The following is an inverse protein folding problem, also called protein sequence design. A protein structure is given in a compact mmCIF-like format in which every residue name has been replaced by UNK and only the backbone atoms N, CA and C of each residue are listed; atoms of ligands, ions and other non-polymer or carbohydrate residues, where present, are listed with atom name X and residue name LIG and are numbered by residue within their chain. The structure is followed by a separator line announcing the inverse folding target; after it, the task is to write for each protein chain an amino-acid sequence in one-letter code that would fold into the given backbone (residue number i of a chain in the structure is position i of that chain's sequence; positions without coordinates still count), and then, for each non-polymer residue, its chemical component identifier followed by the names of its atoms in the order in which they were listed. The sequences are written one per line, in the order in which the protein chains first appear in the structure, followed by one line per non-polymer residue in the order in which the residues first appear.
data_IF_202335977626
#
_entry.id   IF_202335977626
#
_cell.length_a   1.000
_cell.length_b   1.000
_cell.length_c   1.000
_cell.angle_alpha   90.00
_cell.angle_beta   90.00
_cell.angle_gamma   90.00
#
_symmetry.space_group_name_H-M   'P 1'
#
loop_
_entity.id
_entity.type
_entity.pdbx_description
1 polymer ?
#
# COMPACT_ATOMS: atom_id res chain seq x y z
N UNK A 1 -12.06 3.66 -26.22
CA UNK A 1 -13.32 2.28 -27.13
C UNK A 1 -13.85 1.98 -25.32
N UNK A 2 -15.54 2.95 -25.09
CA UNK A 2 -16.39 2.68 -24.23
C UNK A 2 -16.69 0.93 -24.33
N UNK A 3 -16.41 -0.11 -23.81
CA UNK A 3 -16.84 -1.02 -24.11
C UNK A 3 -18.17 -1.43 -23.41
N UNK A 4 -19.22 -1.88 -23.92
CA UNK A 4 -20.78 -1.50 -23.85
C UNK A 4 -20.77 -3.23 -23.10
N UNK A 5 -20.91 -2.74 -21.86
CA UNK A 5 -21.16 -4.44 -20.97
C UNK A 5 -22.34 -5.06 -21.31
N UNK A 6 -21.83 -6.20 -21.14
CA UNK A 6 -22.81 -7.55 -21.75
C UNK A 6 -23.84 -7.24 -20.88
N UNK A 7 -25.24 -7.73 -20.84
CA UNK A 7 -26.16 -7.85 -19.93
C UNK A 7 -26.11 -8.77 -18.90
N UNK A 8 -25.36 -9.69 -18.98
CA UNK A 8 -24.68 -10.23 -17.42
C UNK A 8 -23.56 -9.44 -16.61
N UNK A 9 -22.84 -8.60 -17.27
CA UNK A 9 -21.83 -7.55 -16.41
C UNK A 9 -23.01 -6.89 -15.68
N UNK A 10 -23.51 -6.16 -16.90
CA UNK A 10 -24.48 -4.95 -16.43
C UNK A 10 -25.19 -5.04 -14.70
N UNK A 11 -25.52 -6.79 -15.01
CA UNK A 11 -26.31 -6.79 -13.71
C UNK A 11 -25.39 -7.58 -12.55
N UNK A 12 -24.15 -7.68 -12.91
CA UNK A 12 -22.94 -8.12 -11.79
C UNK A 12 -22.58 -6.76 -11.47
N UNK A 13 -22.64 -5.74 -11.66
CA UNK A 13 -21.68 -4.92 -11.79
C UNK A 13 -23.03 -3.56 -10.88
N UNK A 14 -24.39 -4.15 -10.80
CA UNK A 14 -25.41 -3.61 -10.29
C UNK A 14 -25.95 -3.91 -8.65
N UNK A 15 -25.06 -5.31 -8.73
CA UNK A 15 -25.56 -6.33 -7.37
C UNK A 15 -24.55 -5.90 -6.69
N UNK A 16 -25.19 -5.25 -5.58
CA UNK A 16 -24.26 -5.37 -4.35
C UNK A 16 -23.87 -6.66 -4.07
N UNK A 17 -22.53 -6.14 -3.07
CA UNK A 17 -21.75 -7.36 -2.87
C UNK A 17 -22.64 -8.04 -1.73
N UNK A 18 -22.53 -9.50 -1.12
CA UNK A 18 -23.04 -9.73 -0.11
C UNK A 18 -22.05 -10.01 1.20
N UNK A 19 -22.58 -10.43 2.10
CA UNK A 19 -22.53 -9.55 3.55
C UNK A 19 -21.16 -10.18 3.94
N UNK A 20 -21.24 -11.98 3.52
CA UNK A 20 -19.90 -12.79 3.73
C UNK A 20 -19.09 -13.00 2.76
N UNK A 21 -18.94 -12.35 1.23
CA UNK A 21 -18.00 -11.83 0.13
C UNK A 21 -17.82 -10.90 0.87
N UNK A 22 -18.00 -9.29 1.65
CA UNK A 22 -17.48 -8.63 2.13
C UNK A 22 -16.51 -8.56 3.27
N UNK A 23 -17.00 -9.66 4.34
CA UNK A 23 -16.43 -10.72 5.12
C UNK A 23 -14.96 -11.07 4.65
N UNK A 24 -14.78 -12.39 3.50
CA UNK A 24 -14.07 -12.97 2.71
C UNK A 24 -12.69 -12.02 2.38
N UNK A 25 -13.18 -10.49 1.31
CA UNK A 25 -12.68 -9.53 0.59
C UNK A 25 -11.59 -9.32 1.73
N UNK A 26 -12.44 -8.88 3.14
CA UNK A 26 -11.30 -8.13 4.36
C UNK A 26 -10.29 -8.92 5.02
N UNK A 27 -10.74 -10.38 5.30
CA UNK A 27 -9.82 -11.45 5.58
C UNK A 27 -8.41 -11.42 5.08
N UNK A 28 -9.28 -11.92 3.33
CA UNK A 28 -8.10 -11.96 1.93
C UNK A 28 -7.11 -10.57 2.33
N UNK A 29 -7.59 -9.50 1.99
CA UNK A 29 -6.51 -7.92 2.19
C UNK A 29 -5.70 -8.18 3.88
N UNK A 30 -6.14 -8.61 5.17
CA UNK A 30 -5.46 -9.18 5.55
C UNK A 30 -4.20 -10.25 5.53
N UNK A 31 -4.64 -11.24 5.12
CA UNK A 31 -3.76 -12.14 4.52
C UNK A 31 -2.55 -11.68 3.61
N UNK A 32 -3.39 -10.43 2.72
CA UNK A 32 -2.13 -10.07 1.49
C UNK A 32 -1.23 -9.25 2.30
N UNK A 33 -1.58 -7.77 3.05
CA UNK A 33 -1.15 -7.20 4.16
C UNK A 33 0.16 -7.94 4.98
N UNK A 34 -0.19 -8.75 5.23
CA UNK A 34 1.03 -9.77 5.98
C UNK A 34 1.98 -10.62 4.87
N UNK A 35 1.32 -10.91 3.68
CA UNK A 35 2.32 -11.67 2.81
C UNK A 35 3.14 -10.25 2.45
N UNK A 36 2.72 -8.81 2.02
CA UNK A 36 3.49 -7.77 1.25
C UNK A 36 4.45 -7.33 2.55
N UNK A 37 4.41 -7.43 3.72
CA UNK A 37 5.31 -7.42 4.72
C UNK A 37 6.68 -8.32 4.06
N UNK A 38 6.18 -9.43 4.27
CA UNK A 38 7.30 -10.50 4.13
C UNK A 38 8.31 -10.05 3.11
N UNK A 39 7.36 -9.70 1.70
CA UNK A 39 8.44 -9.35 0.66
C UNK A 39 9.35 -7.77 0.62
N UNK A 40 8.47 -7.12 1.86
CA UNK A 40 8.93 -5.59 1.46
C UNK A 40 9.93 -5.37 2.83
N UNK A 41 10.21 -6.13 3.72
CA UNK A 41 11.10 -6.70 4.91
C UNK A 41 12.82 -6.62 4.37
N UNK A 42 13.18 -5.98 5.01
CA UNK A 42 13.42 -4.59 5.52
C UNK A 42 13.26 -3.22 4.28
N UNK A 43 11.91 -2.92 5.05
CA UNK A 43 11.50 -1.68 4.21
C UNK A 43 12.17 -0.48 3.57
N UNK A 44 13.29 -0.33 2.31
CA UNK A 44 13.94 0.48 2.05
C UNK A 44 14.00 1.19 0.72
N UNK A 45 12.72 1.51 0.25
CA UNK A 45 12.60 1.88 -1.08
C UNK A 45 13.61 3.12 -1.38
N UNK A 46 14.05 3.94 -0.98
CA UNK A 46 14.70 5.22 -1.17
C UNK A 46 16.52 4.29 -1.20
N UNK A 47 16.57 3.81 -0.39
CA UNK A 47 18.21 3.24 -0.56
C UNK A 47 18.11 1.73 -1.75
N UNK A 48 16.92 1.01 -2.16
CA UNK A 48 16.95 0.45 -3.20
C UNK A 48 17.11 0.87 -4.54
N UNK A 49 16.16 2.34 -4.78
CA UNK A 49 16.42 3.06 -5.88
C UNK A 49 17.50 3.98 -6.38
N UNK A 50 18.19 4.44 -5.25
CA UNK A 50 19.08 5.45 -5.50
C UNK A 50 20.96 4.88 -5.04
N UNK A 51 21.66 4.91 -5.73
CA UNK A 51 23.17 4.40 -5.49
C UNK A 51 23.99 4.88 -4.94
N UNK A 52 23.95 6.20 -4.53
CA UNK A 52 24.65 6.71 -3.58
C UNK A 52 24.08 6.04 -2.52
N UNK A 53 24.62 5.93 -1.11
CA UNK A 53 24.42 6.11 0.30
C UNK A 53 23.25 6.40 0.47
N UNK A 54 21.84 5.08 0.16
CA UNK A 54 20.85 6.03 0.40
C UNK A 54 20.45 7.37 1.44
N UNK A 55 19.72 8.18 1.27
CA UNK A 55 19.50 8.64 2.08
C UNK A 55 19.07 8.54 3.74
N UNK A 56 19.39 7.85 4.08
CA UNK A 56 19.24 6.92 5.45
C UNK A 56 17.81 7.66 6.29
N UNK A 57 18.09 8.83 6.55
CA UNK A 57 17.08 9.93 6.72
C UNK A 57 15.78 9.55 6.01
N UNK A 58 15.55 9.70 4.57
CA UNK A 58 14.53 9.55 4.05
C UNK A 58 13.74 8.11 4.05
N UNK A 59 14.59 7.36 4.05
CA UNK A 59 14.31 5.81 4.32
C UNK A 59 13.31 5.61 5.57
N UNK A 60 14.29 6.10 6.88
CA UNK A 60 13.71 6.48 8.28
C UNK A 60 12.32 7.09 8.52
N UNK A 61 12.04 8.31 7.43
CA UNK A 61 11.02 9.24 7.45
C UNK A 61 9.87 8.68 6.80
N UNK A 62 10.43 8.30 5.50
CA UNK A 62 9.17 8.21 4.72
C UNK A 62 8.34 6.81 4.16
N UNK A 63 9.74 5.82 4.69
CA UNK A 63 9.02 4.26 4.36
C UNK A 63 8.16 3.65 5.46
N UNK A 64 8.12 4.39 6.40
CA UNK A 64 6.91 3.78 7.57
C UNK A 64 5.46 4.40 6.96
N UNK A 65 5.62 5.72 6.74
CA UNK A 65 4.46 6.58 5.91
C UNK A 65 3.68 5.90 5.25
N UNK A 66 4.94 5.28 3.96
CA UNK A 66 4.29 5.14 3.03
C UNK A 66 3.80 3.32 2.43
N UNK A 67 4.55 2.67 3.42
CA UNK A 67 3.95 1.28 3.35
C UNK A 67 2.92 1.64 4.33
N UNK A 68 2.55 1.64 5.67
CA UNK A 68 0.95 1.98 6.09
C UNK A 68 0.29 2.71 5.08
N UNK A 69 0.73 3.64 4.57
CA UNK A 69 0.02 4.06 3.75
C UNK A 69 -0.76 3.06 2.21
N UNK A 70 0.06 2.12 1.79
CA UNK A 70 -0.27 1.11 1.29
C UNK A 70 -1.50 -0.03 1.48
N UNK A 71 -0.81 -0.24 3.26
CA UNK A 71 -1.56 -1.14 4.11
C UNK A 71 -3.32 -0.50 4.14
N UNK A 72 -2.86 0.92 4.75
CA UNK A 72 -4.25 1.35 4.09
C UNK A 72 -4.60 1.10 3.02
N UNK A 73 -4.92 1.53 2.28
CA UNK A 73 -5.32 2.01 0.80
C UNK A 73 -5.69 -0.17 0.41
N UNK A 74 -5.04 -0.89 0.47
CA UNK A 74 -5.31 -2.17 0.51
C UNK A 74 -6.64 -2.67 1.47
N UNK A 75 -6.44 -2.62 2.63
CA UNK A 75 -7.77 -2.46 3.78
C UNK A 75 -9.06 -1.89 2.57
N UNK A 76 -8.68 -0.92 2.69
CA UNK A 76 -10.01 0.28 1.78
C UNK A 76 -10.71 -0.23 0.43
N UNK A 77 -9.37 -0.55 -0.17
CA UNK A 77 -9.84 -1.65 -1.51
C UNK A 77 -10.84 -2.67 -1.35
N UNK A 78 -10.15 -3.54 -0.27
CA UNK A 78 -11.01 -4.68 0.03
C UNK A 78 -12.91 -4.42 0.54
N UNK A 79 -12.91 -2.94 0.98
CA UNK A 79 -14.18 -2.23 1.91
C UNK A 79 -14.61 -1.81 0.78
N UNK A 80 -14.54 -2.04 -0.66
CA UNK A 80 -15.02 -1.20 -1.54
C UNK A 80 -16.50 -1.70 -1.70
N UNK A 81 -17.95 -1.08 -1.45
CA UNK A 81 -19.00 -2.02 -1.78
C UNK A 81 -19.61 -1.72 -3.39
N UNK A 82 -19.35 -0.15 -3.88
CA UNK A 82 -20.21 0.24 -5.09
C UNK A 82 -18.96 0.71 -6.11
N UNK A 83 -19.54 0.70 -7.66
CA UNK A 83 -18.30 0.81 -8.31
C UNK A 83 -18.11 2.20 -8.46
N UNK A 84 -17.10 2.21 -8.52
CA UNK A 84 -16.08 3.78 -8.15
C UNK A 84 -15.16 3.83 -9.73
N UNK A 85 -15.96 5.38 -10.42
CA UNK A 85 -15.43 5.70 -11.23
C UNK A 85 -13.95 6.63 -11.00
N UNK A 86 -12.85 6.02 -11.21
CA UNK A 86 -11.54 6.71 -11.46
C UNK A 86 -11.42 7.22 -12.94
N UNK A 87 -10.68 8.66 -12.35
CA UNK A 87 -9.94 9.28 -13.23
C UNK A 87 -9.13 9.80 -12.77
N UNK A 88 -8.23 9.29 -13.88
CA UNK A 88 -6.72 10.33 -13.41
C UNK A 88 -6.26 10.61 -14.99
N UNK A 89 -6.01 12.06 -14.73
CA UNK A 89 -5.97 13.09 -15.97
C UNK A 89 -6.99 12.55 -17.11
N UNK A 90 -6.52 12.19 -18.31
CA UNK A 90 -7.91 11.73 -19.56
C UNK A 90 -7.97 10.47 -19.37
N UNK A 91 -7.20 9.56 -18.27
CA UNK A 91 -8.05 8.22 -18.13
C UNK A 91 -9.05 7.91 -17.31
N UNK A 92 -9.69 7.51 -17.82
CA UNK A 92 -11.30 7.38 -17.14
C UNK A 92 -11.43 5.38 -17.04
N UNK A 93 -11.29 4.92 -15.86
CA UNK A 93 -11.31 3.63 -15.16
C UNK A 93 -12.43 3.58 -14.61
N UNK A 94 -13.29 2.43 -14.24
CA UNK A 94 -14.25 1.71 -13.18
C UNK A 94 -13.79 0.35 -12.43
N UNK A 95 -13.48 0.88 -11.32
CA UNK A 95 -13.27 0.28 -10.56
C UNK A 95 -14.57 -1.03 -9.60
N UNK A 96 -14.48 -2.18 -10.31
CA UNK A 96 -15.41 -2.68 -10.15
C UNK A 96 -15.41 -3.72 -8.73
N UNK A 97 -15.93 -4.24 -8.19
CA UNK A 97 -15.67 -5.37 -6.53
C UNK A 97 -15.42 -6.18 -7.03
N UNK A 98 -16.05 -6.96 -8.07
CA UNK A 98 -15.58 -7.69 -8.83
C UNK A 98 -14.47 -8.17 -8.82
N UNK A 99 -13.56 -6.73 -9.87
CA UNK A 99 -12.17 -7.19 -10.25
C UNK A 99 -11.29 -7.44 -8.65
N UNK A 100 -11.51 -7.09 -7.35
CA UNK A 100 -10.74 -7.19 -6.31
C UNK A 100 -10.22 -8.72 -6.52
N UNK A 101 -10.91 -9.72 -6.67
CA UNK A 101 -9.80 -11.03 -6.97
C UNK A 101 -9.22 -11.55 -7.61
N UNK A 102 -9.31 -10.54 -8.95
CA UNK A 102 -8.21 -10.39 -10.14
C UNK A 102 -6.93 -9.88 -9.72
N UNK A 103 -7.10 -9.09 -8.84
CA UNK A 103 -5.93 -7.95 -7.98
C UNK A 103 -5.24 -8.43 -7.03
N UNK A 104 -6.10 -9.12 -6.23
CA UNK A 104 -5.81 -9.93 -5.30
C UNK A 104 -5.54 -11.06 -5.40
N UNK A 105 -5.57 -12.11 -6.86
CA UNK A 105 -4.89 -12.97 -7.13
C UNK A 105 -3.52 -12.78 -7.56
N UNK A 106 -3.32 -11.53 -8.47
CA UNK A 106 -2.09 -10.95 -8.71
C UNK A 106 -1.15 -10.55 -7.74
N UNK A 107 -1.35 -10.03 -6.98
CA UNK A 107 -0.63 -9.83 -5.66
C UNK A 107 -0.44 -10.86 -5.03
N UNK A 108 -0.96 -12.54 -4.87
CA UNK A 108 -0.75 -13.16 -3.99
C UNK A 108 0.16 -14.23 -4.71
N UNK A 109 0.22 -14.07 -6.02
CA UNK A 109 1.10 -14.98 -6.76
C UNK A 109 2.15 -13.93 -7.07
N UNK A 110 2.58 -12.49 -6.98
CA UNK A 110 3.63 -12.01 -6.82
C UNK A 110 4.64 -12.13 -5.75
N UNK A 111 3.28 -12.15 -4.08
CA UNK A 111 4.41 -12.33 -3.63
C UNK A 111 5.06 -13.72 -2.77
N UNK A 112 4.10 -14.59 -3.54
CA UNK A 112 4.44 -16.24 -3.65
C UNK A 112 5.81 -16.25 -4.55
N UNK A 113 5.66 -15.73 -5.71
CA UNK A 113 6.82 -16.00 -6.86
C UNK A 113 8.23 -14.86 -6.58
N UNK A 114 7.86 -14.03 -5.80
CA UNK A 114 9.24 -13.36 -4.89
C UNK A 114 9.58 -14.26 -3.90
N UNK A 115 9.45 -14.76 -3.34
CA UNK A 115 9.42 -15.46 -1.96
C UNK A 115 10.31 -16.52 -2.44
N UNK A 116 9.93 -17.40 -3.41
CA UNK A 116 10.78 -18.76 -4.15
C UNK A 116 11.74 -18.27 -4.89
N UNK A 117 12.03 -17.14 -5.59
CA UNK A 117 12.63 -16.57 -6.84
C UNK A 117 14.49 -16.37 -5.55
N UNK A 118 14.25 -16.07 -4.47
CA UNK A 118 15.26 -15.20 -3.31
C UNK A 118 15.96 -14.49 -4.27
N UNK A 119 15.40 -13.92 -5.34
CA UNK A 119 16.69 -12.71 -6.26
C UNK A 119 16.01 -11.39 -5.57
N UNK A 120 17.71 -10.82 -4.73
CA UNK A 120 17.13 -9.50 -3.97
C UNK A 120 16.41 -8.32 -4.69
N UNK A 121 17.02 -8.00 -6.22
CA UNK A 121 16.70 -7.43 -7.19
C UNK A 121 15.54 -7.20 -7.64
N UNK A 122 14.29 -8.40 -7.59
CA UNK A 122 13.48 -8.80 -7.79
C UNK A 122 12.36 -8.41 -6.78
N UNK A 123 12.87 -8.92 -5.47
CA UNK A 123 12.37 -8.56 -4.35
C UNK A 123 11.99 -6.99 -4.17
N UNK A 124 12.97 -6.22 -4.30
CA UNK A 124 13.02 -4.49 -4.25
C UNK A 124 12.35 -4.14 -5.13
N UNK A 125 12.13 -4.50 -6.57
CA UNK A 125 11.24 -4.18 -7.59
C UNK A 125 9.46 -4.63 -7.48
N UNK A 126 9.17 -5.03 -7.22
CA UNK A 126 7.93 -6.07 -7.05
C UNK A 126 8.03 -5.38 -5.38
N UNK A 127 8.04 -5.42 -4.41
CA UNK A 127 7.54 -4.58 -3.10
C UNK A 127 7.49 -3.01 -3.51
N UNK A 128 8.43 -2.60 -3.94
CA UNK A 128 8.24 -1.01 -4.74
C UNK A 128 6.95 -1.00 -5.48
N UNK A 129 6.97 -1.76 -6.55
CA UNK A 129 5.91 -1.97 -7.43
C UNK A 129 4.33 -2.03 -7.06
N UNK A 130 4.60 -2.57 -6.09
CA UNK A 130 3.04 -3.28 -4.92
C UNK A 130 3.02 -2.48 -4.42
N UNK A 131 3.68 -1.59 -3.51
CA UNK A 131 3.25 -0.71 -2.93
C UNK A 131 2.68 0.73 -4.00
N UNK A 132 3.68 1.31 -4.75
CA UNK A 132 3.53 2.17 -5.47
C UNK A 132 1.95 1.98 -6.37
N UNK A 133 1.44 1.07 -6.53
CA UNK A 133 0.04 0.42 -7.38
C UNK A 133 -0.67 0.25 -6.07
N UNK A 134 -0.39 -0.19 -5.12
CA UNK A 134 -1.63 0.48 -4.27
C UNK A 134 -1.89 1.72 -3.60
N UNK A 135 -1.08 2.49 -3.59
CA UNK A 135 -0.60 3.98 -3.77
C UNK A 135 -1.43 4.90 -4.89
N UNK A 136 -1.23 4.51 -5.98
CA UNK A 136 -2.06 4.84 -7.13
C UNK A 136 -3.15 4.40 -7.32
N UNK A 137 -3.96 2.81 -6.96
CA UNK A 137 -5.20 2.54 -7.21
C UNK A 137 -6.13 3.32 -6.02
N UNK A 138 -5.19 2.76 -4.76
CA UNK A 138 -6.34 3.36 -3.43
C UNK A 138 -6.31 4.27 -3.42
N UNK A 139 -5.63 5.77 -3.64
CA UNK A 139 -5.68 7.32 -3.64
C UNK A 139 -6.89 7.74 -5.06
N UNK A 140 -6.82 6.35 -6.38
CA UNK A 140 -7.59 7.08 -7.46
C UNK A 140 -9.51 6.71 -6.74
N UNK A 141 -9.39 5.22 -6.57
CA UNK A 141 -10.24 4.81 -5.38
C UNK A 141 -11.16 5.49 -4.67
N UNK A 142 -10.13 5.97 -3.77
CA UNK A 142 -10.94 6.77 -2.07
C UNK A 142 -11.04 8.23 -2.48
N UNK A 143 -12.74 8.34 -1.73
CA UNK A 143 -13.31 9.46 -1.96
C UNK A 143 -12.37 10.46 -0.65
N UNK A 144 -12.92 11.82 -1.61
CA UNK A 144 -11.59 12.78 -0.76
C UNK A 144 -11.49 12.88 0.84
N UNK A 145 -12.87 12.41 1.25
CA UNK A 145 -13.23 12.34 3.23
C UNK A 145 -12.17 10.83 3.54
N UNK A 146 -11.75 10.42 2.83
CA UNK A 146 -10.71 9.14 3.63
C UNK A 146 -9.34 9.68 3.32
N UNK A 147 -9.23 10.15 2.26
CA UNK A 147 -7.95 11.40 1.92
C UNK A 147 -7.54 11.67 3.03
N UNK A 148 -8.96 12.70 3.18
CA UNK A 148 -8.22 13.93 4.55
C UNK A 148 -8.13 13.58 5.99
N UNK A 149 -8.81 11.70 6.26
CA UNK A 149 -8.42 10.91 6.68
C UNK A 149 -7.65 10.51 7.24
N UNK A 150 -6.78 9.98 6.38
CA UNK A 150 -5.62 9.45 5.72
C UNK A 150 -4.10 10.47 6.40
N UNK A 151 -4.97 11.40 5.68
CA UNK A 151 -3.93 12.64 5.98
C UNK A 151 -3.67 13.46 7.38
N UNK A 152 -4.93 13.05 8.30
CA UNK A 152 -4.74 13.54 9.40
C UNK A 152 -3.75 12.50 10.31
N UNK A 153 -4.21 10.91 9.90
CA UNK A 153 -3.56 10.15 10.53
C UNK A 153 -1.75 10.18 9.80
N UNK A 154 -1.32 10.51 8.69
CA UNK A 154 -0.48 10.65 8.10
C UNK A 154 0.64 11.52 9.02
N UNK A 155 0.21 13.22 9.24
CA UNK A 155 0.42 14.13 10.27
C UNK A 155 0.96 13.88 11.81
N UNK A 156 0.03 12.52 12.37
CA UNK A 156 0.13 12.07 13.42
C UNK A 156 1.31 11.58 13.19
N UNK A 157 1.34 10.23 12.36
CA UNK A 157 2.73 9.32 12.28
C UNK A 157 4.17 10.13 12.06
N UNK A 158 3.91 11.48 11.46
CA UNK A 158 5.11 12.24 10.95
C UNK A 158 5.27 13.02 12.37
N UNK A 159 4.86 13.45 13.04
CA UNK A 159 4.77 14.41 14.23
C UNK A 159 5.66 13.23 15.37
N UNK A 160 5.34 11.79 15.60
CA UNK A 160 5.64 10.94 16.48
C UNK A 160 7.10 10.25 16.18
N UNK A 161 7.51 10.56 14.72
CA UNK A 161 8.50 9.60 13.92
C UNK A 161 9.70 11.53 14.04
N UNK A 162 9.28 12.53 13.85
CA UNK A 162 9.66 13.48 14.22
C UNK A 162 10.75 13.69 15.90
N UNK A 163 9.54 13.35 16.54
CA UNK A 163 9.70 13.96 18.05
C UNK A 163 11.21 12.18 18.26
N UNK A 164 10.53 11.30 17.59
CA UNK A 164 11.44 10.30 17.77
C UNK A 164 12.97 9.98 17.43
N UNK A 165 12.74 11.26 16.68
CA UNK A 165 14.38 11.35 15.21
C UNK A 165 14.81 13.04 16.45
N UNK A 166 14.33 13.70 16.68
CA UNK A 166 14.72 14.96 17.71
C UNK A 166 15.50 14.09 19.22
N UNK A 167 14.93 13.24 19.34
CA UNK A 167 15.28 12.82 20.57
C UNK A 167 16.37 11.92 20.38
N UNK A 168 16.57 11.02 19.40
CA UNK A 168 17.65 10.18 18.74
C UNK A 168 18.86 11.20 18.55
N UNK A 169 18.60 12.26 17.50
CA UNK A 169 19.58 13.44 17.79
C UNK A 169 20.07 14.12 18.78
N UNK A 170 19.16 14.48 20.12
CA UNK A 170 19.49 15.17 21.67
C UNK A 170 20.08 13.71 22.53
N UNK A 171 19.67 12.93 22.20
CA UNK A 171 20.09 11.24 23.09
C UNK A 171 21.48 11.09 22.62
N UNK A 172 22.25 11.10 21.43
CA UNK A 172 23.43 10.56 20.90
C UNK A 172 24.75 11.80 21.89
N UNK A 173 24.17 12.75 22.50
CA UNK A 173 25.75 13.52 23.47
C UNK A 173 24.89 12.97 24.77
N UNK A 174 24.88 12.20 25.22
CA UNK A 174 24.30 11.71 26.51
C UNK A 174 25.15 10.45 26.85
N UNK A 175 26.09 10.23 26.92
CA UNK A 175 26.27 9.28 27.69
C UNK A 175 27.30 7.60 27.33
N UNK A 176 28.15 8.08 26.20
CA UNK A 176 29.53 7.22 26.47
C UNK A 176 30.39 7.60 27.24
N UNK A 177 29.78 7.44 28.56
CA UNK A 177 30.97 7.18 29.54
C UNK A 177 31.47 5.93 29.80
N UNK A 178 33.47 6.15 29.22
CA UNK A 178 34.42 5.41 29.47
C UNK A 178 33.97 4.41 30.82
N UNK A 179 33.64 2.85 30.65
CA UNK A 179 34.65 2.12 31.27
C UNK A 179 35.70 1.30 31.01
N UNK A 180 37.01 1.70 31.59
CA UNK A 180 37.94 0.83 31.89
C UNK A 180 37.33 -1.03 32.19
#
# INVERSE_FOLDING_TARGET
MVKQANTNEARAWGALPSRTEMGSRRISSVALMAGLLTVAYPFAPFGWLLPSDGPDVLDRFLAWPLLLGALFFQWRIAGVIGTLTIQIADFVAVYQHAMYWKVAGLEAVLIVAVNLGQHEVWRRFVASGLIAGLWGIGWACTPLRYKLEAWEHLKWIWTVLAIDEVRRGLGGRAGRGRRW
#
